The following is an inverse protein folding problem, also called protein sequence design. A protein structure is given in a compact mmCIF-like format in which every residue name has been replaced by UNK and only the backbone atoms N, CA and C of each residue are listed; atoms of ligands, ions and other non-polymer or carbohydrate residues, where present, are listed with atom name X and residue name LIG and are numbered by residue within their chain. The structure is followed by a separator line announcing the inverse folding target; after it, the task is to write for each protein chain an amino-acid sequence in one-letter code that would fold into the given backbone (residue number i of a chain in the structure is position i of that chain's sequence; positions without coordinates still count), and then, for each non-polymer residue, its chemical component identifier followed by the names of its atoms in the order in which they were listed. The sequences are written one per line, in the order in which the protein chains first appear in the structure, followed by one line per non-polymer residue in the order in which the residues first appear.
data_IF_547866027052
#
_entry.id   IF_547866027052
#
_cell.length_a   1.000
_cell.length_b   1.000
_cell.length_c   1.000
_cell.angle_alpha   90.00
_cell.angle_beta   90.00
_cell.angle_gamma   90.00
#
_symmetry.space_group_name_H-M   'P 1'
#
loop_
_entity.id
_entity.type
_entity.pdbx_description
1 polymer ?
#
# COMPACT_ATOMS: atom_id res chain seq x y z
N UNK A 1 -18.00 -24.58 -8.58
CA UNK A 1 -18.07 -24.33 -9.74
C UNK A 1 -17.48 -22.70 -9.18
N UNK A 2 -16.28 -22.16 -9.08
CA UNK A 2 -15.57 -21.00 -8.60
C UNK A 2 -16.15 -20.06 -9.11
N UNK A 3 -16.76 -18.73 -7.84
CA UNK A 3 -16.83 -17.87 -8.66
C UNK A 3 -15.69 -16.70 -8.89
N UNK A 4 -15.97 -16.70 -10.19
CA UNK A 4 -15.05 -15.46 -10.98
C UNK A 4 -15.21 -14.41 -10.71
N UNK A 5 -14.35 -13.76 -10.36
CA UNK A 5 -14.69 -12.71 -10.18
C UNK A 5 -14.66 -11.03 -11.52
N UNK A 6 -15.75 -10.43 -11.40
CA UNK A 6 -15.62 -9.15 -12.30
C UNK A 6 -14.85 -8.62 -12.51
N UNK A 7 -13.82 -8.85 -13.18
CA UNK A 7 -12.40 -7.80 -13.41
C UNK A 7 -12.73 -6.87 -14.89
N UNK A 8 -13.47 -5.27 -14.51
CA UNK A 8 -12.92 -4.90 -15.79
C UNK A 8 -12.11 -4.00 -16.01
N UNK A 9 -11.05 -4.15 -15.42
CA UNK A 9 -9.63 -3.79 -15.87
C UNK A 9 -8.56 -4.24 -15.12
N UNK A 10 -7.49 -3.67 -15.63
CA UNK A 10 -6.34 -4.15 -14.89
C UNK A 10 -5.09 -2.93 -15.36
N UNK A 11 -4.67 -2.27 -14.07
CA UNK A 11 -3.51 -1.63 -14.53
C UNK A 11 -2.17 -1.72 -14.02
N UNK A 12 -1.31 -1.93 -14.64
CA UNK A 12 0.43 -2.28 -14.23
C UNK A 12 1.03 -0.94 -14.05
N UNK A 13 1.50 -1.22 -12.50
CA UNK A 13 2.04 0.26 -12.02
C UNK A 13 3.36 -0.64 -11.06
N UNK A 14 4.32 0.57 -12.40
CA UNK A 14 5.67 0.29 -11.85
C UNK A 14 6.46 0.98 -10.50
N UNK A 15 7.53 0.47 -10.29
CA UNK A 15 7.67 0.83 -9.02
C UNK A 15 8.31 2.08 -8.45
N UNK A 16 8.67 2.78 -10.04
CA UNK A 16 8.44 4.11 -9.69
C UNK A 16 7.58 4.78 -10.24
N UNK A 17 6.45 4.95 -9.59
CA UNK A 17 5.20 5.74 -10.22
C UNK A 17 5.04 6.76 -10.22
N UNK A 18 4.35 7.40 -11.28
CA UNK A 18 4.09 9.32 -11.44
C UNK A 18 2.76 9.17 -11.26
N UNK A 19 1.98 9.79 -10.89
CA UNK A 19 0.38 10.25 -11.25
C UNK A 19 -0.18 10.05 -12.70
N UNK A 20 0.51 10.10 -13.46
CA UNK A 20 0.24 10.01 -14.90
C UNK A 20 -0.15 8.66 -15.22
N UNK A 21 0.50 7.76 -14.79
CA UNK A 21 0.62 5.96 -14.62
C UNK A 21 -1.07 6.09 -14.49
N UNK A 22 -1.82 6.29 -13.34
CA UNK A 22 -2.93 6.41 -13.09
C UNK A 22 -3.88 6.89 -13.73
N UNK A 23 -3.73 8.14 -14.50
CA UNK A 23 -4.75 8.70 -15.63
C UNK A 23 -5.85 7.66 -16.42
N UNK A 24 -4.89 6.42 -16.98
CA UNK A 24 -6.04 5.65 -17.09
C UNK A 24 -7.36 5.17 -16.12
N UNK A 25 -7.03 5.03 -15.02
CA UNK A 25 -8.08 4.47 -13.80
C UNK A 25 -8.76 5.69 -13.57
N UNK A 26 -8.09 7.10 -13.40
CA UNK A 26 -8.61 8.17 -13.18
C UNK A 26 -9.89 8.47 -14.04
N UNK A 27 -9.69 8.01 -15.65
CA UNK A 27 -10.64 8.45 -16.84
C UNK A 27 -11.73 7.36 -16.99
N UNK A 28 -11.58 6.69 -16.46
CA UNK A 28 -12.66 5.07 -15.85
C UNK A 28 -13.41 5.86 -14.88
N UNK A 29 -12.99 6.07 -13.81
CA UNK A 29 -13.76 6.34 -12.60
C UNK A 29 -14.67 7.97 -12.85
N UNK A 30 -13.97 8.31 -13.62
CA UNK A 30 -15.02 9.55 -14.05
C UNK A 30 -16.19 9.22 -14.47
N UNK A 31 -15.78 8.50 -15.71
CA UNK A 31 -16.29 8.18 -17.13
C UNK A 31 -17.72 7.32 -16.06
N UNK A 32 -17.47 6.03 -15.12
CA UNK A 32 -18.48 5.78 -14.44
C UNK A 32 -19.26 6.74 -13.77
N UNK A 33 -18.59 7.75 -12.80
CA UNK A 33 -19.37 8.70 -12.29
C UNK A 33 -19.98 9.64 -13.21
N UNK A 34 -20.14 9.72 -14.17
CA UNK A 34 -20.61 10.90 -15.14
C UNK A 34 -21.54 9.91 -16.00
N UNK A 35 -21.50 8.55 -16.12
CA UNK A 35 -23.00 7.51 -16.82
C UNK A 35 -23.43 7.10 -15.44
N UNK A 36 -23.16 7.45 -14.66
CA UNK A 36 -24.09 6.66 -12.97
C UNK A 36 -24.09 5.14 -12.84
N UNK A 37 -22.79 4.72 -13.34
CA UNK A 37 -22.96 3.01 -13.85
C UNK A 37 -22.87 2.37 -12.40
N UNK A 38 -22.18 2.95 -11.33
CA UNK A 38 -22.29 2.67 -10.26
C UNK A 38 -22.68 3.38 -8.78
N UNK A 39 -23.83 3.12 -8.41
CA UNK A 39 -24.41 3.59 -7.07
C UNK A 39 -23.46 3.76 -5.66
N UNK A 40 -22.11 2.83 -5.61
CA UNK A 40 -21.24 3.14 -4.52
C UNK A 40 -20.13 2.33 -5.55
N UNK A 41 -18.82 3.68 -4.75
CA UNK A 41 -17.64 3.06 -5.15
C UNK A 41 -16.56 2.81 -4.05
N UNK A 42 -15.81 1.81 -3.43
CA UNK A 42 -15.21 1.11 -2.25
C UNK A 42 -13.29 1.03 -3.18
N UNK A 43 -12.73 1.92 -2.18
CA UNK A 43 -11.40 1.02 -2.36
C UNK A 43 -10.61 0.43 -1.21
N UNK A 44 -9.82 -0.80 -1.45
CA UNK A 44 -9.42 -1.36 -0.47
C UNK A 44 -8.14 -1.11 -0.82
N UNK A 45 -6.68 -1.04 0.34
CA UNK A 45 -5.56 -0.40 0.18
C UNK A 45 -4.78 -0.93 1.59
N UNK A 46 -3.60 -0.99 1.64
CA UNK A 46 -2.97 -0.86 2.50
C UNK A 46 -2.28 0.17 3.20
N UNK A 47 -2.80 0.82 4.33
CA UNK A 47 -2.03 1.95 5.04
C UNK A 47 -0.93 1.50 5.74
N UNK A 48 0.07 2.37 5.03
CA UNK A 48 1.22 2.09 5.68
C UNK A 48 1.76 2.70 7.18
N UNK A 49 1.56 2.44 8.16
CA UNK A 49 1.66 2.43 9.42
C UNK A 49 3.35 2.47 9.94
N UNK A 50 3.83 1.61 9.77
CA UNK A 50 5.07 1.36 9.77
C UNK A 50 5.88 -0.18 9.06
N UNK A 51 7.34 -0.24 9.53
CA UNK A 51 7.83 -1.31 8.23
C UNK A 51 7.11 -2.43 8.94
N UNK A 52 6.68 -2.48 10.02
CA UNK A 52 6.32 -4.04 10.03
C UNK A 52 4.63 -4.18 10.47
N UNK A 53 4.32 -3.41 10.64
CA UNK A 53 2.32 -2.85 10.47
C UNK A 53 2.08 -2.44 9.23
N UNK A 54 1.04 -2.71 8.59
CA UNK A 54 0.65 -2.34 7.48
C UNK A 54 -0.74 -2.78 7.72
N UNK A 55 -2.16 -2.16 7.47
CA UNK A 55 -3.86 -2.18 8.18
C UNK A 55 -4.18 -1.93 7.17
N UNK A 56 -4.77 -3.00 6.51
CA UNK A 56 -5.80 -3.37 5.74
C UNK A 56 -6.95 -2.27 5.64
N UNK A 57 -7.11 -1.15 4.99
CA UNK A 57 -8.10 -0.17 4.71
C UNK A 57 -9.02 -0.37 4.01
N UNK A 58 -10.31 -0.09 3.91
CA UNK A 58 -11.80 -0.17 3.29
C UNK A 58 -12.39 1.26 3.26
N UNK A 59 -12.20 2.22 2.21
CA UNK A 59 -12.56 3.23 2.08
C UNK A 59 -13.50 3.66 1.16
N UNK A 60 -14.90 4.43 1.57
CA UNK A 60 -16.20 4.37 0.29
C UNK A 60 -15.40 5.98 -0.35
N UNK A 61 -15.36 5.58 -1.82
CA UNK A 61 -14.72 6.72 -2.82
C UNK A 61 -15.77 7.64 -2.97
N UNK A 62 -17.15 6.88 -3.24
CA UNK A 62 -18.47 7.56 -4.23
C UNK A 62 -19.74 6.87 -3.28
N UNK A 63 -20.70 7.34 -2.91
CA UNK A 63 -21.16 9.26 -2.91
C UNK A 63 -19.81 9.59 -1.55
N UNK A 64 -18.95 10.89 -1.50
CA UNK A 64 -18.37 11.38 -0.76
C UNK A 64 -19.13 12.03 0.33
N UNK A 65 -19.37 11.30 1.75
CA UNK A 65 -19.98 11.42 2.72
C UNK A 65 -19.15 12.00 3.54
N UNK A 66 -19.75 13.40 4.64
CA UNK A 66 -18.70 13.48 5.52
C UNK A 66 -18.32 12.69 6.36
N UNK A 67 -19.42 11.57 6.81
CA UNK A 67 -18.82 10.31 8.13
C UNK A 67 -18.21 10.04 7.24
N UNK A 68 -17.78 9.71 5.86
CA UNK A 68 -17.34 8.75 4.98
C UNK A 68 -15.82 9.30 5.34
N UNK A 69 -16.11 10.44 5.47
CA UNK A 69 -14.09 11.26 5.41
C UNK A 69 -13.57 10.98 6.78
N UNK A 70 -14.46 11.26 7.58
CA UNK A 70 -14.11 11.37 8.98
C UNK A 70 -13.48 10.17 9.31
N UNK A 71 -14.70 8.76 9.09
CA UNK A 71 -14.29 7.29 9.11
C UNK A 71 -12.39 7.17 8.63
N UNK A 72 -12.52 8.21 7.58
CA UNK A 72 -11.13 8.13 6.70
C UNK A 72 -10.02 8.59 7.87
N UNK A 73 -10.40 9.88 7.64
CA UNK A 73 -9.36 10.50 9.24
C UNK A 73 -8.91 9.58 10.45
N UNK A 74 -10.03 9.34 10.99
CA UNK A 74 -10.14 8.16 12.23
C UNK A 74 -9.54 7.07 11.86
N UNK A 75 -9.06 6.38 10.44
CA UNK A 75 -8.49 5.13 10.43
C UNK A 75 -6.93 5.80 9.80
N UNK A 76 -6.67 6.65 9.26
CA UNK A 76 -5.03 7.13 9.29
C UNK A 76 -4.53 8.01 10.68
N UNK A 77 -5.05 7.73 11.93
CA UNK A 77 -4.91 8.51 13.23
C UNK A 77 -4.79 9.78 13.00
N UNK A 78 -5.14 10.53 11.88
CA UNK A 78 -4.91 12.09 11.53
C UNK A 78 -6.16 12.62 12.26
N UNK A 79 -6.30 13.84 13.33
CA UNK A 79 -6.69 14.51 13.86
C UNK A 79 -6.76 15.67 13.13
N UNK A 80 -7.72 16.28 12.37
CA UNK A 80 -7.68 17.35 12.27
C UNK A 80 -7.43 18.51 13.13
N UNK A 81 -6.25 19.11 13.48
CA UNK A 81 -5.96 20.00 14.70
C UNK A 81 -6.67 21.57 14.34
N UNK A 82 -7.59 21.82 15.22
CA UNK A 82 -8.42 22.90 14.10
C UNK A 82 -8.05 23.85 13.62
N UNK A 83 -8.08 23.82 12.12
CA UNK A 83 -7.86 24.81 11.58
C UNK A 83 -9.01 26.33 11.60
N UNK A 84 -8.52 27.15 12.12
CA UNK A 84 -9.34 28.22 12.33
C UNK A 84 -9.37 28.53 11.47
N UNK A 85 -11.20 28.39 10.75
CA UNK A 85 -12.02 28.48 9.71
C UNK A 85 -11.94 30.20 10.13
N UNK A 86 -11.12 30.66 9.44
CA UNK A 86 -11.34 32.37 9.40
C UNK A 86 -12.55 32.99 8.57
N UNK A 87 -13.64 33.17 8.96
CA UNK A 87 -14.50 33.19 8.17
C UNK A 87 -14.41 34.05 7.07
N UNK A 88 -14.08 34.18 5.97
CA UNK A 88 -13.43 35.16 5.00
C UNK A 88 -14.31 34.89 4.17
N UNK A 89 -15.76 36.11 4.76
CA UNK A 89 -17.01 36.63 3.84
C UNK A 89 -16.47 37.61 2.70
N UNK A 90 -15.37 37.86 2.39
CA UNK A 90 -14.76 38.23 0.94
C UNK A 90 -14.23 37.65 -0.13
N UNK A 91 -14.45 35.97 0.24
CA UNK A 91 -14.21 35.09 -0.95
C UNK A 91 -14.82 35.21 -1.82
N UNK A 92 -13.99 35.56 -2.83
CA UNK A 92 -14.93 35.74 -4.31
C UNK A 92 -14.70 34.29 -5.15
N UNK A 93 -15.49 33.53 -5.62
CA UNK A 93 -15.44 32.39 -5.92
C UNK A 93 -15.71 32.40 -7.59
N UNK A 94 -14.78 33.14 -8.81
CA UNK A 94 -15.22 32.80 -10.06
C UNK A 94 -14.70 31.17 -10.49
N UNK A 95 -15.76 30.45 -11.37
CA UNK A 95 -16.58 30.89 -12.14
C UNK A 95 -17.97 30.91 -11.55
N UNK A 96 -18.72 29.43 -10.46
CA UNK A 96 -19.98 29.45 -9.83
C UNK A 96 -19.51 28.94 -8.61
N UNK A 97 -19.75 28.82 -7.57
CA UNK A 97 -19.34 28.25 -6.69
C UNK A 97 -19.85 26.56 -6.76
N UNK A 98 -21.09 26.43 -7.26
CA UNK A 98 -21.50 25.02 -7.46
C UNK A 98 -20.50 24.20 -8.43
N UNK A 99 -19.95 24.76 -9.77
CA UNK A 99 -18.96 24.30 -11.22
C UNK A 99 -17.63 24.27 -9.71
N UNK A 100 -16.95 25.14 -8.84
CA UNK A 100 -16.03 25.07 -8.41
C UNK A 100 -16.19 23.89 -7.69
N UNK A 101 -16.91 23.99 -6.84
CA UNK A 101 -17.35 22.51 -5.61
C UNK A 101 -17.29 21.13 -6.43
N UNK A 102 -17.68 21.35 -7.87
CA UNK A 102 -17.74 20.22 -8.33
C UNK A 102 -16.40 19.48 -9.01
N UNK A 103 -15.65 20.90 -9.70
CA UNK A 103 -13.99 20.35 -10.09
C UNK A 103 -13.35 19.95 -8.53
N UNK A 104 -13.79 20.25 -7.32
CA UNK A 104 -12.54 20.52 -6.43
C UNK A 104 -13.04 18.51 -5.75
N UNK A 105 -14.26 17.82 -5.65
CA UNK A 105 -14.72 17.03 -6.01
C UNK A 105 -13.98 16.11 -6.75
N UNK A 106 -13.81 15.79 -7.73
CA UNK A 106 -13.05 15.47 -9.36
C UNK A 106 -11.44 14.85 -8.85
N UNK A 107 -11.07 16.18 -7.90
CA UNK A 107 -9.64 16.61 -7.37
C UNK A 107 -9.58 15.77 -6.44
N UNK A 108 -10.45 16.17 -5.37
CA UNK A 108 -10.37 15.17 -4.21
C UNK A 108 -10.47 13.80 -4.25
N UNK A 109 -11.29 13.05 -5.17
CA UNK A 109 -11.42 11.96 -5.32
C UNK A 109 -9.97 11.37 -6.01
N UNK A 110 -8.93 11.97 -7.13
CA UNK A 110 -8.25 12.00 -8.04
C UNK A 110 -7.10 11.63 -6.70
N UNK A 111 -6.55 12.51 -5.95
CA UNK A 111 -6.04 12.43 -5.05
C UNK A 111 -5.50 11.20 -3.68
N UNK A 112 -7.16 10.99 -3.16
CA UNK A 112 -7.23 9.73 -2.56
C UNK A 112 -7.10 8.56 -3.04
N UNK A 113 -7.18 8.56 -4.35
CA UNK A 113 -6.75 7.34 -4.94
C UNK A 113 -5.58 7.10 -5.42
N UNK A 114 -4.69 8.36 -5.72
CA UNK A 114 -2.92 8.51 -5.87
C UNK A 114 -2.45 8.42 -4.19
N UNK A 115 -2.80 8.93 -3.29
CA UNK A 115 -2.55 8.20 -1.94
C UNK A 115 -2.81 6.55 -1.43
N UNK A 116 -4.11 6.36 -1.63
CA UNK A 116 -4.35 4.72 -1.80
C UNK A 116 -3.03 3.68 -2.43
N UNK A 117 -2.51 4.07 -3.80
CA UNK A 117 -1.75 3.28 -4.35
C UNK A 117 -0.16 3.62 -3.80
N UNK A 118 0.73 4.86 -3.37
CA UNK A 118 1.27 5.20 -2.81
C UNK A 118 1.48 4.63 -1.81
N UNK A 119 0.61 4.23 -0.71
CA UNK A 119 0.38 3.67 0.65
C UNK A 119 0.33 2.24 0.23
N UNK A 120 -0.25 1.93 -0.67
CA UNK A 120 -0.37 0.43 -1.36
C UNK A 120 1.54 -0.24 -1.19
N UNK A 121 1.75 0.65 -2.39
CA UNK A 121 3.21 0.70 -2.69
C UNK A 121 4.41 0.45 -2.02
N UNK A 122 4.13 1.38 -0.51
CA UNK A 122 5.03 1.88 0.54
C UNK A 122 4.86 0.55 1.16
N UNK A 123 3.92 0.18 1.59
CA UNK A 123 3.00 -1.09 2.36
C UNK A 123 3.77 -2.52 1.67
N UNK A 124 3.82 -2.83 0.15
CA UNK A 124 4.78 -3.81 -0.38
C UNK A 124 5.92 -3.91 -0.30
N UNK A 125 6.65 -2.67 -0.28
CA UNK A 125 8.25 -2.97 -0.62
C UNK A 125 9.11 -2.69 0.77
N UNK A 126 7.66 -2.14 1.94
CA UNK A 126 8.10 -2.63 3.43
C UNK A 126 8.47 -3.70 3.96
N UNK A 127 6.79 -4.76 3.36
CA UNK A 127 6.76 -6.02 3.64
C UNK A 127 7.98 -6.67 3.09
N UNK A 128 7.89 -6.56 1.66
CA UNK A 128 9.07 -7.61 0.78
C UNK A 128 10.64 -7.32 1.44
N UNK A 129 10.56 -6.15 2.18
CA UNK A 129 11.83 -5.96 2.92
C UNK A 129 12.46 -6.92 4.17
N UNK A 130 11.14 -6.57 5.09
CA UNK A 130 10.73 -7.24 6.56
C UNK A 130 10.87 -8.68 6.24
N UNK A 131 10.37 -9.46 5.07
CA UNK A 131 10.33 -11.10 4.54
C UNK A 131 11.29 -11.18 3.97
N UNK A 132 12.57 -10.53 3.09
CA UNK A 132 13.74 -10.48 2.90
C UNK A 132 14.66 -11.05 4.04
N UNK A 133 14.59 -9.70 5.18
CA UNK A 133 15.55 -9.12 6.50
C UNK A 133 15.44 -11.08 7.09
N UNK A 134 13.79 -11.12 7.50
CA UNK A 134 13.76 -12.67 7.95
C UNK A 134 14.56 -13.85 7.66
N UNK A 135 14.22 -13.90 5.90
CA UNK A 135 14.79 -14.76 5.08
C UNK A 135 16.26 -15.06 5.42
N UNK A 136 17.07 -14.02 4.95
CA UNK A 136 18.54 -13.75 5.63
C UNK A 136 18.84 -13.98 6.74
N UNK A 137 18.36 -13.80 7.67
CA UNK A 137 18.59 -14.24 9.54
C UNK A 137 18.25 -15.66 9.58
N UNK A 138 17.44 -16.51 9.30
CA UNK A 138 17.36 -17.51 8.84
C UNK A 138 18.24 -18.50 8.07
N UNK A 139 18.27 -17.85 7.20
CA UNK A 139 20.02 -18.54 6.26
C UNK A 139 21.15 -18.48 7.29
N UNK A 140 21.36 -17.10 7.76
CA UNK A 140 22.71 -16.85 8.77
C UNK A 140 22.50 -18.56 10.17
N UNK A 141 21.01 -18.93 10.33
CA UNK A 141 20.99 -19.86 11.44
C UNK A 141 21.35 -21.16 10.78
N UNK A 142 20.95 -21.72 9.60
CA UNK A 142 21.16 -22.57 8.68
C UNK A 142 22.77 -22.58 8.85
N UNK A 143 23.62 -21.79 7.50
CA UNK A 143 24.78 -21.77 7.56
C UNK A 143 25.64 -21.98 9.02
N UNK A 144 25.24 -21.24 10.06
CA UNK A 144 26.14 -21.83 11.43
C UNK A 144 25.81 -23.14 11.94
N UNK A 145 24.61 -24.12 11.61
CA UNK A 145 24.58 -24.69 12.00
C UNK A 145 25.63 -25.85 10.83
N UNK A 146 25.25 -25.56 9.55
CA UNK A 146 26.33 -26.40 8.69
C UNK A 146 27.51 -26.32 9.30
N UNK A 147 28.25 -24.81 9.18
CA UNK A 147 29.52 -24.97 9.37
C UNK A 147 30.10 -25.70 10.58
N UNK A 148 29.21 -25.88 11.57
CA UNK A 148 29.11 -26.89 12.87
C UNK A 148 29.37 -28.62 12.63
N UNK A 149 28.38 -28.90 11.50
CA UNK A 149 28.65 -30.20 11.09
C UNK A 149 29.88 -30.32 10.18
N UNK A 150 30.24 -29.15 9.43
CA UNK A 150 31.64 -29.49 8.39
C UNK A 150 33.17 -29.28 9.13
N UNK A 151 32.45 -28.77 10.74
CA UNK A 151 34.08 -29.02 11.68
C UNK A 151 34.25 -29.84 12.13
N UNK A 152 32.95 -30.48 12.61
CA UNK A 152 33.02 -31.95 13.39
C UNK A 152 33.41 -32.99 12.28
N UNK A 153 32.76 -33.24 11.15
CA UNK A 153 33.12 -34.10 10.36
C UNK A 153 34.90 -34.18 9.84
N UNK A 154 35.26 -32.30 9.73
CA UNK A 154 36.58 -32.35 9.48
C UNK A 154 37.62 -32.82 9.97
N UNK A 155 36.97 -32.75 11.32
CA UNK A 155 37.85 -33.72 12.72
C UNK A 155 37.88 -34.55 12.70
N UNK A 156 36.82 -35.13 12.98
CA UNK A 156 36.96 -37.13 12.62
C UNK A 156 37.44 -37.51 11.32
N UNK A 157 37.72 -37.10 10.35
CA UNK A 157 38.29 -37.35 8.89
C UNK A 157 39.49 -37.50 9.36
N UNK A 158 40.42 -35.99 9.68
CA UNK A 158 41.62 -36.29 10.57
C UNK A 158 42.36 -37.19 11.47
N UNK A 159 41.17 -37.33 12.43
CA UNK A 159 41.59 -38.54 13.57
C UNK A 159 41.47 -39.98 12.71
N UNK A 160 40.88 -40.34 12.23
CA UNK A 160 40.74 -41.44 11.29
C UNK A 160 41.50 -41.60 10.09
N UNK A 161 42.22 -40.65 9.74
CA UNK A 161 43.50 -40.56 8.41
C UNK A 161 44.95 -41.17 9.77
N UNK A 162 44.76 -40.49 10.64
CA UNK A 162 45.85 -40.70 11.93
C UNK A 162 45.55 -42.05 12.33
N UNK A 163 44.49 -42.59 12.88
CA UNK A 163 44.58 -43.72 13.32
C UNK A 163 44.79 -44.81 12.15
N UNK A 164 44.19 -44.70 10.56
CA UNK A 164 44.98 -45.41 9.79
C UNK A 164 46.77 -45.44 9.69
N UNK A 165 46.84 -44.32 9.89
CA UNK A 165 48.39 -44.54 9.74
C UNK A 165 49.20 -45.29 10.85
N UNK A 166 48.58 -45.17 12.13
CA UNK A 166 49.45 -46.04 13.86
C UNK A 166 49.29 -47.59 13.65
N UNK A 167 48.36 -48.04 13.16
CA UNK A 167 47.73 -49.15 13.14
C UNK A 167 48.59 -49.71 11.90
#
# INVERSE_FOLDING_TARGET
MGAGWNVVGTCHIKDNFVENDLNSVFVYIKQAIKENRYAKIKIYFNYFKNVVMQVPLRFKLYPLDQESFDAFLENIDKKLDNIALVPNNNLLLEPDPKTYAKSLIEDIVHHIVYYAVLNNKTSEQASRMLAMKNAKDNCGEIVSGLQTVYNKTRQQKITQEISEIVS
#
